data_IF_351128131204
#
_entry.id   IF_351128131204
#
_cell.length_a   1.000
_cell.length_b   1.000
_cell.length_c   1.000
_cell.angle_alpha   90.00
_cell.angle_beta   90.00
_cell.angle_gamma   90.00
#
_symmetry.space_group_name_H-M   'P 1'
#
loop_
_entity.id
_entity.type
_entity.pdbx_description
1 polymer ?
#
# COMPACT_ATOMS: atom_id res chain seq x y z
N UNK A 1 -7.23 -23.59 5.88
CA UNK A 1 -7.67 -22.81 4.65
C UNK A 1 -9.13 -21.84 5.20
N UNK A 2 -8.96 -20.59 5.26
CA UNK A 2 -10.00 -20.36 5.74
C UNK A 2 -11.25 -19.89 4.13
N UNK A 3 -12.15 -20.47 4.40
CA UNK A 3 -13.23 -20.45 3.28
C UNK A 3 -13.57 -18.97 3.48
N UNK A 4 -13.36 -18.08 2.02
CA UNK A 4 -13.87 -16.36 2.24
C UNK A 4 -15.11 -17.00 1.01
N UNK A 5 -16.30 -15.93 1.76
CA UNK A 5 -17.77 -15.84 0.90
C UNK A 5 -17.16 -15.01 0.02
N UNK A 6 -17.56 -14.96 -1.18
CA UNK A 6 -17.94 -13.93 -2.00
C UNK A 6 -18.54 -12.78 -1.48
N UNK A 7 -19.02 -11.68 -1.45
CA UNK A 7 -20.39 -10.65 -0.76
C UNK A 7 -20.95 -10.88 -2.34
N UNK A 8 -20.42 -10.74 -3.08
CA UNK A 8 -21.70 -10.70 -4.44
C UNK A 8 -22.04 -11.57 -5.06
N UNK A 9 -21.39 -13.06 -5.05
CA UNK A 9 -21.98 -14.26 -5.90
C UNK A 9 -22.27 -15.24 -4.72
N UNK A 10 -21.44 -15.06 -3.42
CA UNK A 10 -22.10 -16.08 -2.11
C UNK A 10 -20.94 -17.61 -2.81
N UNK A 11 -20.73 -17.15 -3.11
CA UNK A 11 -19.74 -18.66 -3.45
C UNK A 11 -18.03 -18.53 -2.94
N UNK A 12 -17.91 -19.80 -2.52
CA UNK A 12 -16.75 -19.67 -1.69
C UNK A 12 -15.87 -19.69 -2.63
N UNK A 13 -14.47 -18.98 -1.93
CA UNK A 13 -13.11 -18.88 -2.62
C UNK A 13 -11.96 -19.64 -1.38
N UNK A 14 -11.32 -20.22 -2.50
CA UNK A 14 -10.69 -21.01 -1.88
C UNK A 14 -9.06 -20.77 -1.85
N UNK A 15 -8.90 -19.37 -2.66
CA UNK A 15 -7.98 -18.85 -2.37
C UNK A 15 -7.79 -17.36 -1.79
N UNK A 16 -7.01 -17.38 -1.02
CA UNK A 16 -7.35 -16.28 -0.24
C UNK A 16 -6.29 -14.85 -0.54
N UNK A 17 -5.68 -15.06 -1.32
CA UNK A 17 -4.57 -14.15 -2.30
C UNK A 17 -5.21 -13.69 -3.96
N UNK A 18 -6.49 -14.31 -4.10
CA UNK A 18 -7.37 -14.00 -4.98
C UNK A 18 -7.85 -12.51 -5.24
N UNK A 19 -7.46 -11.82 -5.97
CA UNK A 19 -7.86 -10.19 -6.18
C UNK A 19 -9.21 -9.84 -6.62
N UNK A 20 -9.63 -11.23 -7.51
CA UNK A 20 -10.97 -11.49 -8.43
C UNK A 20 -11.15 -12.35 -8.12
N UNK A 21 -13.09 -12.66 -7.64
CA UNK A 21 -13.79 -13.74 -7.99
C UNK A 21 -13.58 -14.33 -9.07
N UNK A 22 -13.42 -15.45 -9.27
CA UNK A 22 -13.33 -16.81 -10.36
C UNK A 22 -14.76 -16.59 -11.22
N UNK A 23 -15.82 -16.52 -10.12
CA UNK A 23 -17.25 -17.08 -10.57
C UNK A 23 -17.82 -15.98 -11.15
N UNK A 24 -17.98 -14.68 -10.32
CA UNK A 24 -18.66 -13.05 -11.04
C UNK A 24 -17.66 -12.41 -11.41
N UNK A 25 -16.41 -12.51 -11.16
CA UNK A 25 -15.43 -11.47 -11.89
C UNK A 25 -15.28 -10.24 -11.22
N UNK A 26 -16.04 -10.55 -10.21
CA UNK A 26 -16.19 -9.17 -8.77
C UNK A 26 -14.44 -9.24 -8.41
N UNK A 27 -14.14 -7.71 -8.36
CA UNK A 27 -12.88 -7.85 -7.19
C UNK A 27 -13.25 -8.03 -6.11
N UNK A 28 -12.52 -8.75 -5.37
CA UNK A 28 -12.40 -9.08 -3.92
C UNK A 28 -11.93 -8.14 -2.82
N UNK A 29 -11.24 -7.45 -3.27
CA UNK A 29 -10.97 -6.55 -2.96
C UNK A 29 -10.07 -5.79 -1.82
N UNK A 30 -8.26 -7.27 -1.87
CA UNK A 30 -7.31 -7.21 -1.50
C UNK A 30 -6.20 -6.51 -1.66
N UNK A 31 -6.76 -5.56 -2.69
CA UNK A 31 -5.21 -4.52 -2.24
C UNK A 31 -5.83 -2.82 -2.45
N UNK A 32 -6.37 -2.34 -1.31
CA UNK A 32 -6.47 -0.82 -1.20
C UNK A 32 -4.68 -0.62 -1.00
N UNK A 33 -4.42 -0.67 -2.83
CA UNK A 33 -3.09 -0.29 -3.21
C UNK A 33 -2.51 0.66 -1.90
N UNK A 34 -1.55 0.48 -1.62
CA UNK A 34 -0.63 0.73 -0.72
C UNK A 34 -0.09 2.31 -1.12
N UNK A 35 -1.64 2.91 -1.06
CA UNK A 35 -1.23 4.84 -1.29
C UNK A 35 -2.33 5.29 -0.28
N UNK A 36 -2.99 5.16 0.62
CA UNK A 36 -4.07 5.53 1.08
C UNK A 36 -3.70 5.22 3.14
N UNK A 37 -2.39 4.67 3.47
CA UNK A 37 -2.49 4.81 4.57
C UNK A 37 -1.02 4.62 5.09
N UNK A 38 -0.89 5.55 5.03
CA UNK A 38 0.67 5.98 5.13
C UNK A 38 0.82 7.94 5.61
N UNK A 39 -0.94 7.47 6.21
CA UNK A 39 -1.10 8.85 7.46
C UNK A 39 -0.49 8.65 8.60
N UNK A 40 0.32 8.03 8.85
CA UNK A 40 1.21 7.78 9.57
C UNK A 40 2.29 9.13 10.29
N UNK A 41 2.52 9.86 10.92
CA UNK A 41 2.95 11.23 11.25
C UNK A 41 4.47 10.84 10.93
N UNK A 42 5.48 9.62 11.21
CA UNK A 42 6.61 8.80 11.02
C UNK A 42 6.72 8.83 9.86
N UNK A 43 5.79 8.51 8.86
CA UNK A 43 6.22 8.46 7.54
C UNK A 43 6.76 10.18 6.86
N UNK A 44 6.06 11.17 7.52
CA UNK A 44 5.94 12.43 6.86
C UNK A 44 7.75 13.24 7.39
N UNK A 45 7.28 12.85 8.59
CA UNK A 45 8.76 13.09 9.42
C UNK A 45 10.65 12.39 8.55
N UNK A 46 10.26 10.96 8.16
CA UNK A 46 11.40 10.85 7.24
C UNK A 46 11.69 11.38 6.45
N UNK A 47 10.30 11.57 5.24
CA UNK A 47 10.63 11.87 4.04
C UNK A 47 10.99 13.64 4.39
N UNK A 48 10.54 14.10 5.09
CA UNK A 48 11.38 15.51 5.86
C UNK A 48 12.72 15.42 5.97
N UNK A 49 13.44 14.43 6.84
CA UNK A 49 14.62 14.64 7.54
C UNK A 49 15.64 13.83 6.02
N UNK A 50 15.10 13.13 5.44
CA UNK A 50 15.43 13.02 4.32
C UNK A 50 15.94 13.98 3.06
N UNK A 51 14.74 14.75 2.74
CA UNK A 51 14.54 15.98 2.31
C UNK A 51 15.81 17.10 2.51
N UNK A 52 16.07 17.09 3.79
CA UNK A 52 16.76 18.09 4.56
C UNK A 52 17.88 17.55 4.85
N UNK A 53 18.43 16.42 4.71
CA UNK A 53 19.60 15.83 5.04
C UNK A 53 20.23 16.04 3.04
N UNK A 54 19.79 15.81 1.93
CA UNK A 54 20.31 15.89 1.05
C UNK A 54 20.16 17.58 0.81
N UNK A 55 19.73 18.12 1.27
CA UNK A 55 19.55 19.37 0.99
C UNK A 55 21.02 20.58 1.64
N UNK A 56 20.94 19.87 2.82
CA UNK A 56 22.19 19.82 3.68
C UNK A 56 23.58 19.43 2.63
N UNK A 57 23.58 18.33 2.20
CA UNK A 57 24.73 18.00 1.59
C UNK A 57 25.31 18.89 0.29
N UNK A 58 23.82 19.21 -0.58
CA UNK A 58 24.36 19.96 -1.52
C UNK A 58 24.56 21.30 -1.18
N UNK A 59 23.92 21.83 -0.08
CA UNK A 59 25.26 23.08 0.80
C UNK A 59 26.51 23.15 0.49
N UNK A 60 26.41 21.93 1.77
CA UNK A 60 27.95 21.78 1.95
C UNK A 60 29.35 21.12 0.82
N UNK A 61 28.80 21.01 -0.28
CA UNK A 61 29.17 20.41 -1.31
C UNK A 61 29.70 21.94 -2.11
N UNK A 62 28.38 23.06 -1.99
CA UNK A 62 28.45 24.13 -2.86
C UNK A 62 29.71 25.18 -2.03
N UNK A 63 29.26 25.04 -0.60
CA UNK A 63 30.63 26.04 0.21
C UNK A 63 31.76 25.53 0.61
N UNK A 64 32.33 24.35 0.32
CA UNK A 64 33.33 23.64 -0.14
C UNK A 64 34.10 24.08 -1.34
#
# INVERSE_FOLDING_TARGET
MSEYICPRCKKPIYDDEALLCLYCGESLGCSKGVLSSARSPQFRILVALIALAVVCAFLLIILR
#
